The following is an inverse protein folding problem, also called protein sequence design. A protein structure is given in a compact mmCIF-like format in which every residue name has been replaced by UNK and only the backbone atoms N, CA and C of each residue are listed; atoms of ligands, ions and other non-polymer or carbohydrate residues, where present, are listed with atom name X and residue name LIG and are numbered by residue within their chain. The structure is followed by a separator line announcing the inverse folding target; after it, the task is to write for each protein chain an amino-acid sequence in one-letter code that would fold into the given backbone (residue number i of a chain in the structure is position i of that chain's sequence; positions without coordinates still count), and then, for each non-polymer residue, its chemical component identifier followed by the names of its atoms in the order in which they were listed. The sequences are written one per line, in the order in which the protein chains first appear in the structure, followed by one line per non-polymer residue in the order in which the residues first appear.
data_IF_635909968942
#
_entry.id   IF_635909968942
#
_cell.length_a   1.000
_cell.length_b   1.000
_cell.length_c   1.000
_cell.angle_alpha   90.00
_cell.angle_beta   90.00
_cell.angle_gamma   90.00
#
_symmetry.space_group_name_H-M   'P 1'
#
loop_
_entity.id
_entity.type
_entity.pdbx_description
1 polymer ?
#
# COMPACT_ATOMS: atom_id res chain seq x y z
N UNK A 1 -10.09 -34.02 12.21
CA UNK A 1 -10.34 -32.86 11.14
C UNK A 1 -8.60 -32.67 11.34
N UNK A 2 -7.68 -33.60 9.92
CA UNK A 2 -6.01 -33.30 10.54
C UNK A 2 -5.98 -31.72 9.52
N UNK A 3 -4.98 -30.61 10.22
CA UNK A 3 -4.77 -29.75 10.02
C UNK A 3 -3.25 -29.82 8.66
N UNK A 4 -4.28 -29.79 8.10
CA UNK A 4 -2.86 -29.81 6.30
C UNK A 4 -2.14 -29.12 6.31
N UNK A 5 -1.78 -28.08 6.97
CA UNK A 5 -0.96 -27.34 7.25
C UNK A 5 -0.05 -27.05 8.31
N UNK A 6 -0.15 -28.78 9.68
CA UNK A 6 0.27 -28.43 10.49
C UNK A 6 2.12 -28.47 10.14
N UNK A 7 2.55 -29.00 9.08
CA UNK A 7 3.93 -29.26 9.10
C UNK A 7 4.37 -28.18 8.76
N UNK A 8 3.70 -27.64 7.75
CA UNK A 8 4.48 -26.34 6.86
C UNK A 8 4.34 -25.19 8.21
N UNK A 9 3.18 -25.14 9.01
CA UNK A 9 3.35 -24.01 10.27
C UNK A 9 4.29 -23.74 11.25
N UNK A 10 4.70 -25.50 11.41
CA UNK A 10 6.26 -25.58 12.26
C UNK A 10 7.33 -25.60 11.39
N UNK A 11 7.52 -25.69 10.22
CA UNK A 11 8.64 -24.96 9.25
C UNK A 11 8.89 -23.37 9.57
N UNK A 12 7.87 -22.91 9.66
CA UNK A 12 7.20 -21.48 9.30
C UNK A 12 8.07 -20.73 10.37
N UNK A 13 7.15 -21.26 11.78
CA UNK A 13 8.05 -21.43 13.52
C UNK A 13 9.26 -21.36 13.17
N UNK A 14 9.87 -22.53 12.95
CA UNK A 14 11.06 -22.65 12.83
C UNK A 14 12.36 -21.65 12.08
N UNK A 15 11.53 -21.24 11.01
CA UNK A 15 12.40 -20.32 10.41
C UNK A 15 12.43 -18.73 11.22
N UNK A 16 11.38 -18.72 11.27
CA UNK A 16 11.02 -17.33 12.19
C UNK A 16 11.86 -17.45 13.19
N UNK A 17 12.05 -18.51 14.00
CA UNK A 17 12.47 -18.31 15.24
C UNK A 17 13.92 -18.50 15.19
N UNK A 18 14.63 -19.07 14.11
CA UNK A 18 15.95 -18.89 13.70
C UNK A 18 16.64 -17.82 13.32
N UNK A 19 15.43 -16.96 12.92
CA UNK A 19 15.95 -15.40 12.17
C UNK A 19 15.55 -14.23 13.69
N UNK A 20 14.93 -14.79 14.91
CA UNK A 20 14.55 -13.96 16.00
C UNK A 20 13.76 -13.08 15.80
N UNK A 21 12.63 -13.45 15.10
CA UNK A 21 11.60 -12.51 14.67
C UNK A 21 11.59 -11.47 13.77
N UNK A 22 12.88 -11.58 12.70
CA UNK A 22 13.17 -10.11 11.95
C UNK A 22 12.65 -10.82 10.52
N UNK A 23 12.25 -12.38 10.03
CA UNK A 23 11.85 -12.31 8.90
C UNK A 23 10.07 -11.89 9.03
N UNK A 24 9.53 -11.44 7.36
CA UNK A 24 8.28 -11.61 7.72
C UNK A 24 8.04 -12.33 6.48
N UNK A 25 6.44 -12.57 6.22
CA UNK A 25 6.12 -13.51 5.17
C UNK A 25 6.74 -13.68 4.00
N UNK A 26 7.58 -12.52 3.04
CA UNK A 26 8.41 -12.47 2.39
C UNK A 26 9.33 -13.11 1.98
N UNK A 27 10.44 -12.85 3.37
CA UNK A 27 11.69 -13.63 3.98
C UNK A 27 11.54 -15.27 4.47
N UNK A 28 10.41 -15.32 4.98
CA UNK A 28 10.09 -16.40 5.29
C UNK A 28 9.97 -17.41 3.94
N UNK A 29 9.24 -16.91 3.36
CA UNK A 29 8.67 -17.81 2.17
C UNK A 29 10.13 -17.83 1.20
N UNK A 30 10.77 -17.04 1.01
CA UNK A 30 11.89 -17.13 0.59
C UNK A 30 13.28 -18.24 0.93
N UNK A 31 12.96 -18.28 2.06
CA UNK A 31 13.56 -19.49 2.65
C UNK A 31 13.12 -21.09 2.59
N UNK A 32 12.04 -21.23 2.92
CA UNK A 32 11.40 -22.09 2.15
C UNK A 32 11.35 -22.62 1.10
N UNK A 33 11.46 -21.62 0.02
CA UNK A 33 11.57 -21.98 -1.58
C UNK A 33 13.05 -22.23 -1.86
N UNK A 34 14.22 -21.34 -1.21
CA UNK A 34 15.42 -21.98 -1.03
C UNK A 34 15.73 -23.44 -0.64
N UNK A 35 15.10 -23.86 0.35
CA UNK A 35 14.65 -25.37 1.17
C UNK A 35 14.00 -26.26 -0.25
N UNK A 36 13.23 -25.51 -1.46
CA UNK A 36 12.92 -26.55 -2.25
C UNK A 36 11.36 -26.52 -2.19
N UNK A 37 11.18 -25.83 -1.28
CA UNK A 37 9.76 -25.94 -0.58
C UNK A 37 8.82 -24.37 -1.61
N UNK A 38 8.30 -24.88 -2.58
CA UNK A 38 7.65 -24.03 -3.95
C UNK A 38 6.26 -23.73 -3.26
N UNK A 39 5.80 -22.83 -1.93
CA UNK A 39 5.16 -22.04 -1.42
C UNK A 39 4.32 -20.93 -2.41
N UNK A 40 3.18 -20.80 -2.20
CA UNK A 40 2.82 -19.12 -2.62
C UNK A 40 2.86 -18.49 -1.70
N UNK A 41 3.68 -17.58 -1.61
CA UNK A 41 3.74 -15.99 -0.43
C UNK A 41 2.16 -15.74 -0.05
N UNK A 42 1.26 -15.76 -0.52
CA UNK A 42 -0.05 -15.37 -0.09
C UNK A 42 -0.20 -16.69 0.78
N UNK A 43 -0.34 -18.21 1.16
CA UNK A 43 -0.43 -19.17 1.82
C UNK A 43 0.49 -18.96 3.33
N UNK A 44 1.83 -18.82 2.74
CA UNK A 44 2.67 -18.01 3.74
C UNK A 44 2.41 -17.26 4.56
N UNK A 45 1.77 -15.72 4.36
CA UNK A 45 1.35 -14.52 4.75
C UNK A 45 0.18 -15.16 5.77
N UNK A 46 -0.75 -16.65 5.20
CA UNK A 46 -2.34 -16.28 5.69
C UNK A 46 -1.84 -17.11 6.91
N UNK A 47 -0.49 -17.98 6.51
CA UNK A 47 -0.49 -19.02 7.89
C UNK A 47 0.47 -18.05 8.53
N UNK A 48 1.25 -17.25 8.81
CA UNK A 48 1.80 -16.22 9.54
C UNK A 48 1.02 -16.15 10.33
N UNK A 49 0.29 -15.06 9.52
CA UNK A 49 -1.22 -14.52 10.87
C UNK A 49 -1.90 -15.11 11.47
N UNK A 50 -2.41 -16.47 11.46
CA UNK A 50 -2.95 -17.46 12.11
C UNK A 50 -2.19 -17.54 13.21
N UNK A 51 -0.48 -17.89 13.02
CA UNK A 51 0.02 -18.16 14.31
C UNK A 51 0.42 -16.99 15.06
N UNK A 52 -0.27 -15.97 14.44
CA UNK A 52 0.32 -13.77 15.29
C UNK A 52 2.37 -13.96 15.09
N UNK A 53 2.51 -14.67 14.20
CA UNK A 53 3.98 -14.46 13.53
C UNK A 53 4.03 -12.97 12.72
N UNK A 54 4.98 -11.96 13.21
CA UNK A 54 4.90 -10.58 12.62
C UNK A 54 6.56 -10.08 12.87
N UNK A 55 7.06 -9.85 11.36
CA UNK A 55 8.50 -9.20 11.67
C UNK A 55 8.59 -8.25 12.65
N UNK A 56 9.62 -8.18 13.38
CA UNK A 56 9.91 -7.22 14.63
C UNK A 56 10.66 -5.92 14.05
N UNK A 57 11.41 -6.32 12.65
CA UNK A 57 12.89 -5.18 12.41
C UNK A 57 11.57 -3.77 11.99
N UNK A 58 10.48 -3.48 11.47
CA UNK A 58 9.91 -2.44 11.16
C UNK A 58 8.51 -2.36 11.52
N UNK A 59 8.34 -1.25 12.68
CA UNK A 59 7.23 -0.13 13.33
C UNK A 59 6.61 0.09 11.77
N UNK A 60 5.30 -0.21 11.69
CA UNK A 60 4.76 0.49 10.44
C UNK A 60 5.00 1.99 10.23
N UNK A 61 5.57 2.43 9.29
CA UNK A 61 5.31 4.15 9.13
C UNK A 61 3.96 4.63 9.33
N UNK A 62 3.92 5.62 10.22
CA UNK A 62 2.70 6.24 10.59
C UNK A 62 2.26 6.37 8.98
N UNK A 63 0.49 5.94 9.16
CA UNK A 63 -0.33 6.76 7.63
C UNK A 63 -1.16 7.47 8.35
N UNK A 64 -1.36 8.65 7.72
CA UNK A 64 -2.06 9.39 8.52
C UNK A 64 -3.38 9.53 8.11
N UNK A 65 -4.02 9.01 7.01
CA UNK A 65 -5.18 8.18 6.24
C UNK A 65 -5.12 7.32 7.39
N UNK A 66 -6.46 7.68 8.33
CA UNK A 66 -7.25 6.65 9.00
C UNK A 66 -8.53 6.19 8.77
N UNK A 67 -8.76 6.34 7.46
CA UNK A 67 -9.64 5.72 6.82
C UNK A 67 -11.02 5.68 7.36
N UNK A 68 -11.65 6.97 8.19
CA UNK A 68 -12.96 7.04 8.09
C UNK A 68 -13.39 8.38 8.34
N UNK A 69 -13.78 9.16 7.74
CA UNK A 69 -13.99 10.90 7.89
C UNK A 69 -14.61 11.78 6.70
N UNK A 70 -14.32 11.27 5.13
CA UNK A 70 -14.74 11.75 4.28
C UNK A 70 -16.60 11.33 4.40
N UNK A 71 -16.92 12.60 4.55
CA UNK A 71 -18.51 12.56 3.21
C UNK A 71 -18.39 12.15 2.17
N UNK A 72 -18.85 10.86 2.41
CA UNK A 72 -18.96 10.47 0.88
C UNK A 72 -19.42 10.93 -0.35
N UNK A 73 -19.36 11.76 -0.99
CA UNK A 73 -19.81 12.16 -2.08
C UNK A 73 -19.79 11.69 -3.33
N UNK A 74 -21.02 12.06 -4.32
CA UNK A 74 -20.58 11.37 -5.36
C UNK A 74 -19.44 11.54 -5.92
N UNK A 75 -19.14 10.41 -6.76
CA UNK A 75 -17.99 10.81 -6.91
C UNK A 75 -18.46 11.23 -9.03
N UNK A 76 -18.94 12.13 -9.12
CA UNK A 76 -19.68 13.34 -10.19
C UNK A 76 -18.77 12.75 -12.03
N UNK A 77 -17.31 12.86 -11.63
CA UNK A 77 -16.39 12.48 -13.01
C UNK A 77 -16.27 10.91 -12.96
N UNK A 78 -16.70 9.84 -12.59
CA UNK A 78 -17.20 8.59 -12.68
C UNK A 78 -15.58 8.19 -13.36
N UNK A 79 -14.24 8.92 -13.25
CA UNK A 79 -13.35 8.62 -13.73
C UNK A 79 -12.92 9.25 -15.24
N UNK A 80 -14.16 9.86 -15.84
CA UNK A 80 -14.27 10.16 -17.30
C UNK A 80 -13.47 11.72 -16.98
N UNK A 81 -12.11 11.70 -17.42
CA UNK A 81 -11.28 12.67 -17.30
C UNK A 81 -11.04 13.90 -18.19
N UNK A 82 -11.63 13.19 -19.21
CA UNK A 82 -11.51 13.98 -20.68
C UNK A 82 -13.21 14.88 -20.63
N UNK A 83 -13.03 16.46 -21.45
CA UNK A 83 -14.13 17.29 -21.68
C UNK A 83 -13.92 17.33 -22.55
N UNK A 84 -15.39 17.81 -23.56
CA UNK A 84 -16.08 18.11 -24.40
C UNK A 84 -15.44 19.67 -25.34
N UNK A 85 -15.86 20.36 -24.15
CA UNK A 85 -15.70 21.93 -24.21
C UNK A 85 -14.55 22.45 -22.90
N UNK A 86 -14.06 23.28 -23.28
CA UNK A 86 -13.19 24.21 -22.52
C UNK A 86 -14.47 24.78 -21.04
N UNK A 87 -13.93 24.80 -20.20
CA UNK A 87 -14.52 25.23 -18.79
C UNK A 87 -15.92 23.58 -18.28
N UNK A 88 -15.69 22.58 -19.10
CA UNK A 88 -16.90 21.46 -18.75
C UNK A 88 -16.19 21.06 -17.49
N UNK A 89 -14.96 20.49 -17.30
CA UNK A 89 -14.40 20.51 -16.05
C UNK A 89 -13.02 20.68 -15.35
N UNK A 90 -12.57 20.80 -14.25
CA UNK A 90 -11.43 21.33 -14.03
C UNK A 90 -11.13 20.49 -12.42
N UNK A 91 -9.90 20.49 -13.15
CA UNK A 91 -8.44 19.26 -12.29
C UNK A 91 -7.49 20.16 -11.08
N UNK A 92 -7.40 20.84 -9.68
CA UNK A 92 -6.79 20.62 -9.39
C UNK A 92 -5.69 20.00 -8.19
N UNK A 93 -4.39 20.50 -7.89
CA UNK A 93 -4.10 19.13 -6.73
C UNK A 93 -2.85 20.43 -6.09
N UNK A 94 -2.57 20.20 -4.84
CA UNK A 94 -1.78 20.81 -4.01
C UNK A 94 -0.29 20.80 -4.03
N UNK A 95 0.57 21.02 -4.35
CA UNK A 95 1.92 20.69 -4.35
C UNK A 95 2.58 21.31 -3.18
N UNK A 96 3.51 20.76 -2.01
CA UNK A 96 3.73 21.43 -1.02
C UNK A 96 5.38 21.28 -2.22
N UNK A 97 6.30 22.55 -2.16
CA UNK A 97 7.83 22.61 -2.20
C UNK A 97 8.32 22.97 -1.10
N UNK A 98 9.56 22.83 -0.66
CA UNK A 98 10.69 23.12 -0.25
C UNK A 98 11.73 24.10 -0.81
N UNK A 99 11.72 25.27 -0.42
CA UNK A 99 12.51 26.34 -1.10
C UNK A 99 13.41 26.89 0.21
N UNK A 100 14.65 27.11 0.23
CA UNK A 100 15.47 27.86 1.21
C UNK A 100 15.16 27.15 2.56
N UNK A 101 14.52 26.26 2.95
CA UNK A 101 13.72 25.73 4.18
C UNK A 101 12.60 26.42 4.45
N UNK A 102 11.93 27.10 3.70
CA UNK A 102 10.42 27.49 3.67
C UNK A 102 9.29 26.52 3.17
N UNK A 103 8.50 26.84 3.45
CA UNK A 103 7.32 25.47 2.80
C UNK A 103 6.56 26.51 1.78
N UNK A 104 6.15 26.23 0.42
CA UNK A 104 5.44 27.04 -0.62
C UNK A 104 4.37 26.04 -0.84
N UNK A 105 3.42 26.14 -1.36
CA UNK A 105 2.06 25.82 -1.85
C UNK A 105 2.19 25.90 -3.24
N UNK A 106 1.78 25.07 -3.75
CA UNK A 106 1.16 25.69 -5.94
C UNK A 106 0.11 24.82 -5.82
N UNK A 107 -1.08 25.52 -6.30
CA UNK A 107 -2.61 25.13 -6.36
C UNK A 107 -3.09 24.94 -8.18
N UNK A 108 -2.41 24.75 -9.15
CA UNK A 108 -2.82 24.68 -10.26
C UNK A 108 -4.50 24.04 -10.44
N UNK A 109 -5.10 25.05 -11.47
CA UNK A 109 -6.41 24.32 -11.80
C UNK A 109 -6.26 24.64 -13.60
N UNK A 110 -7.01 22.98 -14.00
CA UNK A 110 -6.01 22.35 -15.10
C UNK A 110 -7.59 22.11 -16.07
N UNK A 111 -7.40 22.79 -17.22
CA UNK A 111 -9.24 22.38 -17.90
C UNK A 111 -9.13 20.92 -18.39
N UNK A 112 -9.66 19.97 -18.33
CA UNK A 112 -9.83 18.73 -18.73
C UNK A 112 -10.38 18.42 -20.40
N UNK A 113 -10.28 19.85 -21.38
CA UNK A 113 -10.69 19.90 -22.89
C UNK A 113 -9.11 19.89 -23.76
N UNK A 114 -8.22 21.02 -22.82
CA UNK A 114 -7.29 20.82 -23.49
C UNK A 114 -5.91 20.88 -22.88
N UNK A 115 -5.82 20.74 -21.20
CA UNK A 115 -4.87 20.50 -20.54
C UNK A 115 -3.92 21.27 -20.37
N UNK A 116 -4.76 22.85 -20.30
CA UNK A 116 -4.09 24.07 -20.37
C UNK A 116 -4.30 24.78 -19.05
N UNK A 117 -3.60 25.40 -17.90
CA UNK A 117 -3.55 26.15 -16.51
C UNK A 117 -4.31 27.00 -16.81
N UNK A 118 -5.34 27.39 -16.41
CA UNK A 118 -6.13 28.26 -16.08
C UNK A 118 -5.92 29.35 -15.18
N UNK A 119 -5.35 28.57 -14.06
CA UNK A 119 -5.03 29.75 -12.78
C UNK A 119 -4.10 28.70 -11.48
N UNK A 120 -3.11 29.37 -10.63
CA UNK A 120 -2.13 28.92 -9.82
C UNK A 120 -2.30 29.44 -8.55
#
# INVERSE_FOLDING_TARGET
MSDKHAALKSRIRKIYERHKGRYGYRRVTAALRQAGEMINHKTVQRLMGVLGLKSLVRPKKYRSYRGAGHVTVANLLQRQFKAKQFAEKWVTDVTEFNVGGEKLYLSPIMDLYNGEIVSY
#
